data_IF_967886835982
#
_entry.id   IF_967886835982
#
_cell.length_a   1.000
_cell.length_b   1.000
_cell.length_c   1.000
_cell.angle_alpha   90.00
_cell.angle_beta   90.00
_cell.angle_gamma   90.00
#
_symmetry.space_group_name_H-M   'P 1'
#
loop_
_entity.id
_entity.type
_entity.pdbx_description
1 polymer ?
#
# COMPACT_ATOMS: atom_id res chain seq x y z
N UNK A 1 38.43 -49.51 -13.60
CA UNK A 1 36.94 -49.40 -12.78
C UNK A 1 36.68 -47.92 -12.62
N UNK A 2 36.30 -46.95 -13.64
CA UNK A 2 35.65 -45.73 -13.04
C UNK A 2 34.45 -45.52 -13.15
N UNK A 3 33.59 -45.46 -12.01
CA UNK A 3 32.32 -44.91 -12.06
C UNK A 3 32.14 -43.74 -11.02
N UNK A 4 32.26 -42.21 -11.93
CA UNK A 4 31.18 -41.43 -11.91
C UNK A 4 30.34 -41.01 -10.91
N UNK A 5 30.68 -39.82 -10.33
CA UNK A 5 30.32 -38.75 -9.59
C UNK A 5 29.72 -38.15 -10.12
N UNK A 6 28.41 -38.37 -11.09
CA UNK A 6 27.63 -36.86 -11.51
C UNK A 6 26.29 -36.96 -10.74
N UNK A 7 25.99 -36.60 -10.17
CA UNK A 7 24.43 -36.34 -9.44
C UNK A 7 24.58 -34.95 -8.02
N UNK A 8 24.22 -33.70 -8.68
CA UNK A 8 23.86 -33.09 -7.43
C UNK A 8 24.11 -31.12 -8.31
N UNK A 9 23.55 -31.06 -8.91
CA UNK A 9 23.43 -29.25 -9.58
C UNK A 9 22.20 -29.21 -10.09
N UNK A 10 20.96 -30.26 -9.34
CA UNK A 10 19.25 -29.62 -10.08
C UNK A 10 18.70 -29.17 -8.79
N UNK A 11 18.83 -28.78 -7.87
CA UNK A 11 18.10 -28.18 -6.78
C UNK A 11 18.40 -26.57 -6.52
N UNK A 12 19.33 -25.82 -7.24
CA UNK A 12 19.35 -24.77 -6.48
C UNK A 12 18.94 -23.53 -7.41
N UNK A 13 18.47 -23.77 -8.55
CA UNK A 13 17.64 -22.70 -9.63
C UNK A 13 16.35 -22.43 -9.20
N UNK A 14 15.29 -23.39 -8.48
CA UNK A 14 14.45 -22.93 -8.41
C UNK A 14 13.83 -22.06 -7.34
N UNK A 15 14.63 -21.65 -5.92
CA UNK A 15 14.83 -20.75 -4.65
C UNK A 15 15.65 -19.84 -5.20
N UNK A 16 15.95 -19.69 -6.26
CA UNK A 16 16.42 -18.29 -6.89
C UNK A 16 15.21 -17.69 -7.86
N UNK A 17 14.97 -17.97 -8.66
CA UNK A 17 13.45 -17.84 -9.69
C UNK A 17 12.56 -17.27 -8.01
N UNK A 18 12.12 -18.26 -7.61
CA UNK A 18 11.00 -17.62 -6.43
C UNK A 18 11.52 -16.64 -6.01
N UNK A 19 12.60 -16.38 -5.79
CA UNK A 19 13.10 -15.32 -4.83
C UNK A 19 13.35 -13.53 -5.15
N UNK A 20 13.50 -14.09 -6.68
CA UNK A 20 13.66 -12.85 -7.75
C UNK A 20 11.85 -12.80 -8.04
N UNK A 21 11.17 -13.27 -8.17
CA UNK A 21 9.68 -13.17 -8.40
C UNK A 21 9.18 -12.49 -6.89
N UNK A 22 9.50 -12.78 -6.06
CA UNK A 22 8.96 -12.22 -4.79
C UNK A 22 9.23 -10.98 -4.55
N UNK A 23 10.96 -10.89 -5.21
CA UNK A 23 11.39 -8.99 -4.67
C UNK A 23 10.71 -8.18 -6.04
N UNK A 24 10.32 -8.73 -7.44
CA UNK A 24 9.71 -8.04 -8.43
C UNK A 24 7.85 -7.58 -7.87
N UNK A 25 7.44 -8.93 -7.09
CA UNK A 25 5.99 -8.67 -6.52
C UNK A 25 6.05 -7.59 -5.81
N UNK A 26 6.99 -7.20 -4.39
CA UNK A 26 7.30 -6.54 -3.69
C UNK A 26 7.44 -5.34 -4.02
N UNK A 27 8.17 -4.87 -5.04
CA UNK A 27 8.61 -3.53 -5.45
C UNK A 27 7.74 -2.69 -6.51
N UNK A 28 6.66 -3.69 -6.96
CA UNK A 28 5.32 -3.56 -7.51
C UNK A 28 4.50 -2.98 -7.09
N UNK A 29 4.21 -3.41 -5.46
CA UNK A 29 3.55 -3.06 -4.40
C UNK A 29 4.04 -2.03 -3.61
N UNK A 30 5.27 -1.66 -3.45
CA UNK A 30 5.81 -0.42 -2.98
C UNK A 30 5.39 0.94 -3.92
N UNK A 31 5.20 0.11 -5.34
CA UNK A 31 5.41 1.70 -6.09
C UNK A 31 3.90 1.93 -6.01
N UNK A 32 3.34 0.70 -5.86
CA UNK A 32 2.07 1.14 -5.96
C UNK A 32 1.74 1.70 -4.44
N UNK A 33 1.93 1.83 -3.45
CA UNK A 33 1.59 2.44 -2.19
C UNK A 33 2.47 3.82 -2.40
N UNK A 34 3.71 3.75 -2.70
CA UNK A 34 3.94 5.72 -3.09
C UNK A 34 3.11 5.92 -3.81
N UNK A 35 2.80 5.49 -4.98
CA UNK A 35 1.51 6.54 -5.85
C UNK A 35 0.38 6.96 -5.54
N UNK A 36 0.00 6.23 -4.44
CA UNK A 36 -1.07 6.31 -3.49
C UNK A 36 -0.83 7.55 -2.94
N UNK A 37 0.04 6.82 -1.62
CA UNK A 37 0.19 8.25 -0.71
C UNK A 37 0.74 9.46 -1.48
N UNK A 38 1.37 9.62 -2.61
CA UNK A 38 1.67 10.68 -3.18
C UNK A 38 0.31 11.40 -3.38
N UNK A 39 -0.63 10.65 -4.23
CA UNK A 39 -2.36 10.85 -4.42
C UNK A 39 -2.54 11.69 -3.42
N UNK A 40 -2.50 11.14 -2.22
CA UNK A 40 -3.25 11.51 -1.11
C UNK A 40 -3.10 12.69 -0.16
N UNK A 41 -1.29 13.18 -0.68
CA UNK A 41 -0.64 14.16 -0.39
C UNK A 41 -0.91 15.47 -0.99
N UNK A 42 -0.89 15.25 -2.58
CA UNK A 42 -1.33 15.85 -3.62
C UNK A 42 -3.31 16.67 -3.11
N UNK A 43 -3.25 15.79 -2.66
CA UNK A 43 -5.21 16.00 -2.59
C UNK A 43 -5.08 17.06 -0.86
N UNK A 44 -4.54 16.02 0.00
CA UNK A 44 -4.75 17.12 1.14
C UNK A 44 -3.82 18.35 1.22
N UNK A 45 -2.72 18.50 0.21
CA UNK A 45 -1.82 19.77 0.18
C UNK A 45 -3.25 21.09 -0.77
N UNK A 46 -4.10 20.37 -1.92
CA UNK A 46 -4.75 21.27 -2.62
C UNK A 46 -5.98 21.21 -1.58
N UNK A 47 -6.19 20.38 -0.64
CA UNK A 47 -7.23 21.13 0.32
C UNK A 47 -7.00 22.11 1.62
N UNK A 48 -5.73 22.03 1.83
CA UNK A 48 -5.07 23.31 2.65
C UNK A 48 -5.58 24.84 2.14
N UNK A 49 -4.91 24.04 0.65
CA UNK A 49 -4.77 25.56 -0.12
C UNK A 49 -5.97 26.41 0.06
N UNK A 50 -6.84 25.43 -0.49
CA UNK A 50 -8.30 26.27 -1.45
C UNK A 50 -9.22 26.48 0.24
N UNK A 51 -8.64 25.80 1.27
CA UNK A 51 -9.87 25.76 2.31
C UNK A 51 -8.84 25.55 4.06
N UNK A 52 -8.47 26.71 4.20
CA UNK A 52 -7.14 26.72 5.11
C UNK A 52 -7.68 26.84 6.40
N UNK A 53 -8.86 26.46 6.59
CA UNK A 53 -9.69 26.33 7.64
C UNK A 53 -9.15 24.65 8.26
N UNK A 54 -9.33 23.78 6.95
CA UNK A 54 -9.43 22.74 7.27
C UNK A 54 -7.83 22.00 7.17
N UNK A 55 -6.57 22.69 7.22
CA UNK A 55 -5.52 21.85 6.37
C UNK A 55 -5.22 20.86 8.33
N UNK A 56 -5.57 21.54 9.48
CA UNK A 56 -5.78 20.38 10.48
C UNK A 56 -5.97 18.51 10.38
N UNK A 57 -6.74 18.97 9.70
CA UNK A 57 -8.25 18.15 9.75
C UNK A 57 -7.60 17.41 8.32
N UNK A 58 -7.38 17.79 7.62
CA UNK A 58 -6.30 17.21 6.29
C UNK A 58 -5.16 16.53 6.90
N UNK A 59 -4.16 16.81 7.27
CA UNK A 59 -2.84 16.62 7.88
C UNK A 59 -3.42 15.20 8.83
N UNK A 60 -4.68 15.30 9.88
CA UNK A 60 -4.74 13.93 10.81
C UNK A 60 -5.70 13.06 9.79
N UNK A 61 -6.09 13.39 8.83
CA UNK A 61 -6.57 12.23 7.50
C UNK A 61 -5.37 11.82 6.49
N UNK A 62 -4.54 12.71 6.12
CA UNK A 62 -3.06 12.46 5.66
C UNK A 62 -2.24 11.01 6.68
N UNK A 63 -2.42 11.41 7.86
CA UNK A 63 -1.63 10.80 8.38
C UNK A 63 -2.39 8.83 8.63
N UNK A 64 -3.78 9.21 9.19
CA UNK A 64 -4.47 7.56 8.96
C UNK A 64 -4.43 7.07 7.71
N UNK A 65 -4.03 7.49 6.29
CA UNK A 65 -3.90 7.28 4.88
C UNK A 65 -2.28 6.42 5.49
N UNK A 66 -1.19 7.56 5.38
CA UNK A 66 -0.14 6.77 5.46
C UNK A 66 0.21 5.58 6.48
N UNK A 67 -0.66 6.15 7.66
CA UNK A 67 -0.50 4.31 9.00
C UNK A 67 -1.04 3.40 8.17
N UNK A 68 -2.50 3.33 7.30
CA UNK A 68 -3.30 2.06 6.47
C UNK A 68 -2.10 1.82 5.39
N UNK A 69 -1.57 2.23 4.52
CA UNK A 69 -0.36 2.02 3.72
C UNK A 69 0.95 1.61 4.04
N UNK A 70 1.26 2.09 4.83
CA UNK A 70 2.42 1.55 5.47
C UNK A 70 2.45 0.17 6.03
N UNK A 71 1.09 -0.18 6.67
CA UNK A 71 0.78 -1.47 7.50
C UNK A 71 0.43 -2.31 5.86
N UNK A 72 -0.04 -2.13 5.09
CA UNK A 72 -0.62 -2.79 3.74
C UNK A 72 1.03 -3.43 2.89
N UNK A 73 1.80 -2.32 3.10
CA UNK A 73 3.41 -2.64 2.63
C UNK A 73 3.76 -3.48 3.15
N UNK A 74 3.92 -3.29 4.55
CA UNK A 74 4.85 -4.29 5.69
C UNK A 74 4.29 -5.59 5.08
N UNK A 75 2.84 -5.48 5.38
CA UNK A 75 1.63 -7.02 5.12
C UNK A 75 1.79 -7.63 4.06
N UNK A 76 2.22 -7.17 2.82
CA UNK A 76 2.34 -7.84 1.83
C UNK A 76 3.59 -8.16 1.61
N UNK A 77 5.03 -7.50 1.99
CA UNK A 77 5.81 -8.05 2.02
C UNK A 77 5.84 -9.07 3.04
N UNK A 78 5.73 -9.47 4.15
CA UNK A 78 5.14 -10.64 4.80
C UNK A 78 5.01 -11.63 4.61
N UNK A 79 3.37 -11.62 3.59
CA UNK A 79 3.02 -12.87 3.17
C UNK A 79 3.05 -13.15 2.41
N UNK A 80 3.69 -12.17 1.03
CA UNK A 80 4.62 -12.76 -0.05
C UNK A 80 5.90 -14.14 0.38
N UNK A 81 6.31 -13.44 1.64
CA UNK A 81 7.56 -14.30 1.98
C UNK A 81 6.42 -15.90 2.73
N UNK A 82 6.08 -15.47 3.30
CA UNK A 82 5.20 -16.68 4.72
C UNK A 82 4.18 -16.95 4.31
N UNK A 83 2.98 -16.55 3.61
CA UNK A 83 1.60 -17.18 3.19
C UNK A 83 1.49 -15.97 2.12
N UNK A 84 1.75 -16.08 0.66
CA UNK A 84 1.34 -15.64 -0.72
C UNK A 84 0.17 -16.16 -0.36
N UNK A 85 -0.77 -16.55 -0.61
CA UNK A 85 -1.63 -17.11 -0.88
C UNK A 85 -2.93 -15.97 -0.02
N UNK A 86 -2.57 -14.81 0.93
CA UNK A 86 -3.28 -13.74 1.70
C UNK A 86 -2.95 -12.58 0.30
N UNK A 87 -2.15 -12.98 -0.87
CA UNK A 87 -1.67 -11.78 -1.94
C UNK A 87 -2.52 -12.06 -3.51
N UNK A 88 -3.34 -11.52 -3.40
CA UNK A 88 -3.84 -11.61 -4.52
C UNK A 88 -3.22 -11.38 -6.08
N UNK A 89 -2.05 -11.51 -6.40
CA UNK A 89 -1.36 -11.23 -7.27
C UNK A 89 -1.73 -11.51 -8.79
N UNK A 90 -2.74 -12.20 -8.96
CA UNK A 90 -3.38 -12.24 -10.36
C UNK A 90 -5.03 -10.86 -10.70
N UNK A 91 -4.83 -10.21 -9.84
CA UNK A 91 -5.89 -8.87 -9.61
C UNK A 91 -4.96 -7.69 -10.14
N UNK A 92 -5.85 -6.35 -10.50
CA UNK A 92 -5.00 -5.45 -9.84
C UNK A 92 -4.38 -4.94 -8.94
N UNK A 93 -2.96 -4.41 -9.06
CA UNK A 93 -2.24 -4.40 -7.52
C UNK A 93 -2.96 -3.96 -6.52
N UNK A 94 -4.11 -2.52 -6.77
CA UNK A 94 -4.89 -2.10 -5.60
C UNK A 94 -5.77 -3.08 -4.35
N UNK A 95 -5.87 -4.46 -5.38
CA UNK A 95 -6.93 -5.29 -4.77
C UNK A 95 -6.18 -6.57 -4.29
N UNK A 96 -4.64 -6.23 -4.48
CA UNK A 96 -3.68 -7.74 -3.82
C UNK A 96 -3.83 -7.87 -2.84
N UNK A 97 -3.83 -6.90 -1.49
CA UNK A 97 -4.12 -6.73 -0.25
C UNK A 97 -5.49 -6.52 0.33
N UNK A 98 -6.14 -7.24 1.17
CA UNK A 98 -7.69 -6.48 1.68
C UNK A 98 -7.42 -7.19 3.26
N UNK A 99 -7.15 -5.83 4.50
CA UNK A 99 -7.40 -6.19 5.48
C UNK A 99 -8.66 -5.98 6.45
N UNK A 100 -9.19 -6.72 6.73
CA UNK A 100 -10.63 -6.49 8.07
C UNK A 100 -9.87 -6.31 9.26
N UNK A 101 -10.64 -5.59 9.98
CA UNK A 101 -10.27 -5.48 11.09
C UNK A 101 -9.71 -6.26 12.16
N UNK A 102 -10.61 -7.50 11.77
CA UNK A 102 -9.99 -8.78 12.58
C UNK A 102 -8.57 -9.25 12.44
N UNK A 103 -8.09 -9.15 10.82
CA UNK A 103 -6.67 -9.04 10.27
C UNK A 103 -5.89 -8.38 10.94
N UNK A 104 -6.31 -7.19 11.21
CA UNK A 104 -5.26 -6.04 11.81
C UNK A 104 -5.17 -6.01 13.35
N UNK A 105 -6.19 -6.82 14.01
CA UNK A 105 -6.23 -7.38 15.56
C UNK A 105 -4.85 -8.19 15.42
N UNK A 106 -5.21 -9.33 14.74
CA UNK A 106 -4.57 -10.12 14.58
C UNK A 106 -2.94 -10.10 14.79
N UNK A 107 -2.24 -9.00 13.48
CA UNK A 107 -1.23 -8.54 13.45
C UNK A 107 -1.11 -7.71 14.06
N UNK A 108 -1.84 -7.18 14.97
CA UNK A 108 -1.14 -6.33 16.54
C UNK A 108 -0.97 -7.22 17.62
N UNK A 109 -0.93 -8.14 17.31
CA UNK A 109 -0.55 -9.37 18.38
C UNK A 109 1.12 -9.23 18.51
N UNK A 110 1.88 -8.77 17.07
CA UNK A 110 2.96 -9.34 17.23
C UNK A 110 4.17 -8.61 17.60
N UNK A 111 5.25 -8.82 18.07
CA UNK A 111 5.94 -7.60 18.51
C UNK A 111 7.14 -7.47 18.03
N UNK A 112 6.97 -7.40 16.32
CA UNK A 112 7.74 -6.82 15.63
C UNK A 112 7.25 -5.51 14.73
N UNK A 113 8.30 -5.27 14.16
CA UNK A 113 7.66 -3.85 13.45
C UNK A 113 5.58 -3.32 12.29
N UNK A 114 5.99 -5.02 11.87
CA UNK A 114 4.64 -5.43 11.53
C UNK A 114 3.26 -5.16 12.14
N UNK A 115 3.69 -5.41 13.41
CA UNK A 115 3.12 -5.72 14.71
C UNK A 115 2.55 -3.85 15.44
N UNK A 116 3.54 -3.37 15.05
CA UNK A 116 3.65 -1.89 15.61
C UNK A 116 2.94 -1.63 14.70
N UNK A 117 3.06 -1.41 13.65
CA UNK A 117 2.36 -0.67 12.16
C UNK A 117 0.69 -1.40 12.53
N UNK A 118 0.49 -2.46 12.19
CA UNK A 118 -1.07 -2.79 12.79
C UNK A 118 -1.47 -2.40 14.25
N UNK A 119 -1.19 -2.45 15.08
CA UNK A 119 -1.55 -1.41 16.22
C UNK A 119 -2.12 -0.62 16.34
N UNK A 120 -1.09 0.43 15.43
CA UNK A 120 -1.12 1.87 15.20
C UNK A 120 -2.37 2.70 14.26
N UNK A 121 -2.50 1.45 13.43
CA UNK A 121 -3.51 1.45 12.61
C UNK A 121 -4.72 0.89 13.33
N UNK A 122 -4.74 -0.03 14.19
CA UNK A 122 -5.64 -0.34 14.81
C UNK A 122 -6.71 0.51 15.27
N UNK A 123 -5.39 0.95 16.63
CA UNK A 123 -6.08 2.17 17.12
C UNK A 123 -6.50 3.59 16.52
N UNK A 124 -6.17 3.69 15.46
CA UNK A 124 -6.23 4.85 14.77
C UNK A 124 -8.03 4.03 13.82
N UNK A 125 -8.22 2.97 13.62
CA UNK A 125 -9.69 2.70 13.17
C UNK A 125 -10.61 2.91 14.15
N UNK A 126 -10.07 2.86 15.72
CA UNK A 126 -10.96 3.16 16.76
C UNK A 126 -11.01 4.08 17.37
N UNK A 127 -10.31 5.37 16.87
CA UNK A 127 -10.25 6.66 17.41
C UNK A 127 -11.38 7.53 16.60
N UNK A 128 -11.93 8.46 18.01
CA UNK A 128 -13.09 9.13 17.70
C UNK A 128 -12.60 9.99 16.05
N UNK A 129 -13.47 9.70 15.33
CA UNK A 129 -13.26 10.59 14.08
C UNK A 129 -13.03 12.06 14.44
N UNK A 130 -12.39 12.88 13.89
CA UNK A 130 -12.12 14.65 13.88
C UNK A 130 -13.41 15.36 13.47
N UNK A 131 -13.63 16.58 14.33
CA UNK A 131 -14.85 17.18 14.27
C UNK A 131 -15.07 17.56 13.12
N UNK A 132 -14.15 18.08 12.37
CA UNK A 132 -14.15 18.65 10.90
C UNK A 132 -14.47 17.63 9.55
N UNK A 133 -14.57 16.24 10.26
CA UNK A 133 -14.25 15.43 9.09
C UNK A 133 -15.49 15.03 7.95
N UNK A 134 -16.43 15.84 8.48
CA UNK A 134 -17.11 16.01 7.53
C UNK A 134 -17.53 17.02 6.39
N UNK A 135 -16.86 18.26 6.98
CA UNK A 135 -16.34 19.60 6.64
C UNK A 135 -15.19 18.75 5.35
N UNK A 136 -14.24 18.51 5.82
CA UNK A 136 -13.18 18.22 4.93
C UNK A 136 -13.76 16.54 3.79
N UNK A 137 -14.73 15.88 3.88
CA UNK A 137 -15.63 15.08 3.30
C UNK A 137 -16.20 15.87 1.95
N UNK A 138 -16.48 17.07 2.25
CA UNK A 138 -17.40 17.94 1.38
C UNK A 138 -16.42 18.40 0.46
N UNK A 139 -15.18 18.82 1.24
CA UNK A 139 -14.10 19.66 0.25
C UNK A 139 -13.61 18.68 -0.58
N UNK A 140 -13.22 17.60 -0.23
CA UNK A 140 -13.07 16.14 -1.14
C UNK A 140 -13.77 16.51 -2.48
N UNK A 141 -15.25 16.28 -2.36
CA UNK A 141 -16.39 15.94 -3.12
C UNK A 141 -16.27 17.22 -4.32
N UNK A 142 -15.80 18.60 -3.65
CA UNK A 142 -15.62 19.95 -4.02
C UNK A 142 -14.73 19.35 -5.49
N UNK A 143 -13.31 19.20 -5.37
CA UNK A 143 -12.30 19.20 -5.63
C UNK A 143 -12.33 18.17 -6.55
N UNK A 144 -12.78 17.07 -6.48
CA UNK A 144 -13.05 16.14 -7.36
C UNK A 144 -14.50 16.50 -8.18
N UNK A 145 -14.97 16.96 -8.05
CA UNK A 145 -16.16 17.66 -8.89
C UNK A 145 -15.28 18.71 -10.20
N UNK A 146 -14.16 19.19 -9.72
CA UNK A 146 -13.73 20.57 -10.44
C UNK A 146 -12.39 20.14 -11.15
N UNK A 147 -12.37 19.23 -12.12
CA UNK A 147 -11.32 18.73 -13.04
C UNK A 147 -9.82 19.24 -13.19
N UNK A 148 -10.41 20.80 -13.42
CA UNK A 148 -9.33 21.33 -13.53
C UNK A 148 -8.45 21.70 -12.30
N UNK A 149 -8.86 21.55 -11.19
CA UNK A 149 -8.36 21.98 -9.86
C UNK A 149 -7.39 20.80 -9.84
N UNK A 150 -7.81 19.47 -9.72
CA UNK A 150 -7.17 18.28 -9.48
C UNK A 150 -6.69 17.37 -10.82
N UNK A 151 -6.47 17.94 -12.14
CA UNK A 151 -6.49 17.54 -13.04
C UNK A 151 -4.52 16.85 -13.08
N UNK A 152 -3.80 18.03 -12.80
CA UNK A 152 -2.53 17.33 -12.58
C UNK A 152 -1.86 16.34 -11.69
N UNK A 153 -2.48 16.37 -11.01
CA UNK A 153 -2.51 14.87 -9.72
C UNK A 153 -2.96 13.83 -10.20
N UNK A 154 -4.68 14.19 -10.38
CA UNK A 154 -4.86 13.03 -10.92
C UNK A 154 -4.07 12.22 -12.26
N UNK A 155 -3.52 13.17 -13.42
CA UNK A 155 -2.58 12.67 -13.93
C UNK A 155 -1.68 11.93 -13.93
N UNK A 156 -0.93 12.38 -12.54
CA UNK A 156 0.27 11.69 -12.07
C UNK A 156 0.11 10.59 -11.99
N UNK A 157 -1.62 10.51 -10.89
CA UNK A 157 -1.45 9.06 -10.03
C UNK A 157 -1.73 8.10 -11.18
N UNK A 158 -2.70 8.41 -11.99
CA UNK A 158 -3.30 7.48 -13.03
C UNK A 158 -1.89 6.56 -14.01
N UNK A 159 -0.77 7.59 -14.63
CA UNK A 159 0.22 7.54 -15.08
C UNK A 159 0.99 6.65 -14.22
N UNK A 160 1.27 6.46 -13.02
CA UNK A 160 2.05 5.72 -12.02
C UNK A 160 1.57 4.81 -12.07
N UNK A 161 0.01 4.48 -11.87
CA UNK A 161 -0.52 3.11 -11.99
C UNK A 161 -0.32 2.27 -13.12
N UNK A 162 -0.60 3.23 -14.53
CA UNK A 162 -0.45 2.39 -15.85
C UNK A 162 0.83 1.90 -15.84
N UNK A 163 1.67 2.39 -15.38
CA UNK A 163 3.41 1.84 -15.71
C UNK A 163 3.74 0.91 -14.80
N UNK A 164 2.89 0.94 -13.51
CA UNK A 164 2.99 -0.30 -12.59
C UNK A 164 2.16 -1.54 -13.26
N UNK A 165 0.87 -1.47 -13.65
CA UNK A 165 -0.02 -2.85 -14.20
C UNK A 165 1.00 -3.52 -15.65
N UNK A 166 1.93 -2.23 -16.01
CA UNK A 166 2.73 -2.93 -17.71
C UNK A 166 4.15 -3.83 -16.88
N UNK A 167 4.07 -3.74 -15.43
CA UNK A 167 4.89 -4.51 -14.41
C UNK A 167 4.82 -5.90 -14.75
N UNK A 168 5.28 -6.79 -15.27
CA UNK A 168 5.15 -8.43 -15.33
C UNK A 168 6.55 -9.15 -13.80
N UNK A 169 5.57 -9.51 -13.35
CA UNK A 169 6.75 -10.30 -12.27
C UNK A 169 6.53 -12.06 -12.72
N UNK A 170 7.48 -12.79 -13.20
CA UNK A 170 7.55 -14.13 -13.64
C UNK A 170 8.55 -14.69 -12.86
#
# INVERSE_FOLDING_TARGET
MKRLIVALLLGATSSVAMAANNACLSKKYDAYIDASLHWYEDLSALTSEQYPELTEVSEWFLQGRKNHFELNRAAVHYYIDNDSTKVATNQPVEAWLQLEQKDIKTLSSRSDELGQLAKTTFDDRQSKPHEKNYELRSAFADLLSHPTKIDAALKRYNKSISELESISCN
#
